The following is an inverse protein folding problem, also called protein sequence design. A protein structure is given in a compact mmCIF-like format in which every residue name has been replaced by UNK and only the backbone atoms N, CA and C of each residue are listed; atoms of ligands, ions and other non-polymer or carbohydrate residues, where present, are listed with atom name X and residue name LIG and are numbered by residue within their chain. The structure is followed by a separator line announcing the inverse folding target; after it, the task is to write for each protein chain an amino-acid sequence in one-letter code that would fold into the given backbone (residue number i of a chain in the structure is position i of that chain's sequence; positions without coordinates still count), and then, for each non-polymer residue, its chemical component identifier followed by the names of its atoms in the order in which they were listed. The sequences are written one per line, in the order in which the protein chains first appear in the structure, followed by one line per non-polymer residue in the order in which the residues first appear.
data_IF_546243706166
#
_entry.id   IF_546243706166
#
_cell.length_a   1.000
_cell.length_b   1.000
_cell.length_c   1.000
_cell.angle_alpha   90.00
_cell.angle_beta   90.00
_cell.angle_gamma   90.00
#
_symmetry.space_group_name_H-M   'P 1'
#
loop_
_entity.id
_entity.type
_entity.pdbx_description
1 polymer ?
#
# COMPACT_ATOMS: atom_id res chain seq x y z
N UNK A 1 18.51 -36.03 -14.85
CA UNK A 1 17.77 -34.92 -15.44
C UNK A 1 16.59 -34.94 -14.55
N UNK A 2 15.77 -35.78 -13.81
CA UNK A 2 14.62 -35.73 -13.15
C UNK A 2 15.13 -34.88 -11.68
N UNK A 3 16.16 -35.22 -11.01
CA UNK A 3 16.37 -34.00 -9.86
C UNK A 3 17.14 -33.06 -9.90
N UNK A 4 17.49 -32.84 -11.59
CA UNK A 4 17.48 -31.02 -11.76
C UNK A 4 15.86 -30.27 -11.84
N UNK A 5 15.08 -31.15 -12.24
CA UNK A 5 14.19 -30.73 -12.53
C UNK A 5 13.14 -30.95 -11.43
N UNK A 6 13.19 -31.21 -10.19
CA UNK A 6 12.78 -31.27 -8.85
C UNK A 6 13.46 -29.99 -7.98
N UNK A 7 14.69 -29.83 -8.22
CA UNK A 7 15.55 -28.94 -7.72
C UNK A 7 15.31 -27.43 -8.60
N UNK A 8 14.75 -27.09 -9.46
CA UNK A 8 14.42 -26.32 -10.31
C UNK A 8 12.64 -25.93 -9.71
N UNK A 9 12.26 -26.80 -9.48
CA UNK A 9 10.42 -26.50 -8.94
C UNK A 9 10.93 -26.48 -7.81
N UNK A 10 11.88 -26.56 -6.86
CA UNK A 10 12.11 -26.28 -5.92
C UNK A 10 12.78 -24.62 -5.16
N UNK A 11 13.14 -24.24 -6.03
CA UNK A 11 13.55 -22.89 -6.10
C UNK A 11 12.42 -22.22 -6.61
N UNK A 12 12.19 -22.56 -7.46
CA UNK A 12 10.80 -22.04 -8.22
C UNK A 12 9.54 -21.26 -7.16
N UNK A 13 9.33 -22.33 -6.38
CA UNK A 13 8.22 -22.52 -4.76
C UNK A 13 9.16 -21.14 -4.00
N UNK A 14 10.23 -21.27 -3.96
CA UNK A 14 10.71 -20.63 -2.69
C UNK A 14 11.00 -19.10 -3.45
N UNK A 15 10.64 -18.75 -4.58
CA UNK A 15 11.07 -17.25 -5.55
C UNK A 15 9.57 -16.95 -5.70
N UNK A 16 8.48 -17.70 -5.41
CA UNK A 16 7.29 -17.30 -5.57
C UNK A 16 6.57 -16.24 -3.94
N UNK A 17 7.12 -17.36 -3.07
CA UNK A 17 6.56 -16.65 -1.97
C UNK A 17 7.51 -15.05 -1.28
N UNK A 18 8.60 -14.67 -2.08
CA UNK A 18 9.53 -13.37 -1.68
C UNK A 18 8.62 -12.59 -2.44
N UNK A 19 7.89 -12.81 -3.27
CA UNK A 19 7.30 -11.50 -4.03
C UNK A 19 6.68 -10.54 -3.09
N UNK A 20 7.04 -9.72 -3.05
CA UNK A 20 6.57 -8.09 -2.31
C UNK A 20 4.85 -8.49 -2.45
N UNK A 21 4.34 -8.29 -1.41
CA UNK A 21 2.65 -7.90 -1.54
C UNK A 21 2.60 -6.76 -1.75
N UNK A 22 1.58 -6.43 -2.93
CA UNK A 22 0.87 -4.99 -2.75
C UNK A 22 0.00 -4.55 -1.54
N UNK A 23 0.84 -3.14 -0.76
CA UNK A 23 0.08 -2.52 0.04
C UNK A 23 -0.67 -1.48 0.19
N UNK A 24 -2.14 -1.86 0.00
CA UNK A 24 -2.69 -0.62 0.01
C UNK A 24 -2.70 0.31 1.39
N UNK A 25 -2.36 2.06 0.60
CA UNK A 25 -2.41 2.72 1.95
C UNK A 25 -3.46 4.03 1.87
N UNK A 26 -4.55 3.63 0.93
CA UNK A 26 -4.99 4.15 1.02
C UNK A 26 -5.93 4.43 2.00
N UNK A 27 -6.81 5.50 2.40
CA UNK A 27 -7.35 5.72 3.23
C UNK A 27 -8.79 6.74 3.46
N UNK A 28 -9.81 6.09 3.19
CA UNK A 28 -11.10 6.56 2.86
C UNK A 28 -11.55 7.85 4.19
N UNK A 29 -11.75 8.91 3.85
CA UNK A 29 -11.97 9.89 5.17
C UNK A 29 -13.42 10.56 5.01
N UNK A 30 -14.64 10.04 6.09
CA UNK A 30 -16.04 10.47 5.47
C UNK A 30 -16.06 11.97 5.47
N UNK A 31 -17.11 12.54 5.24
CA UNK A 31 -17.41 13.96 5.15
C UNK A 31 -17.51 14.63 6.76
N UNK A 32 -16.89 15.95 6.99
CA UNK A 32 -16.80 16.00 8.56
C UNK A 32 -17.12 17.74 8.27
N UNK A 33 -17.43 18.46 8.94
CA UNK A 33 -17.92 19.96 9.32
C UNK A 33 -16.44 19.91 10.33
N UNK A 34 -15.97 21.30 9.80
CA UNK A 34 -14.64 21.96 10.84
C UNK A 34 -15.29 22.86 11.75
N UNK A 35 -14.61 23.46 12.68
CA UNK A 35 -15.30 23.69 13.75
C UNK A 35 -15.45 25.45 13.10
N UNK A 36 -15.22 26.21 12.41
CA UNK A 36 -15.54 27.10 11.51
C UNK A 36 -16.80 26.60 10.71
N UNK A 37 -17.81 25.63 10.19
CA UNK A 37 -18.82 25.55 10.14
C UNK A 37 -18.47 25.32 8.52
N UNK A 38 -17.05 25.13 7.96
CA UNK A 38 -17.24 24.97 6.86
C UNK A 38 -17.29 23.17 6.59
N UNK A 39 -17.95 22.83 5.50
CA UNK A 39 -18.08 20.95 5.47
C UNK A 39 -16.79 20.65 4.68
N UNK A 40 -16.55 19.85 4.98
CA UNK A 40 -15.55 18.70 3.76
C UNK A 40 -16.18 17.72 3.47
N UNK A 41 -16.26 17.60 1.87
CA UNK A 41 -16.49 16.73 1.03
C UNK A 41 -15.65 15.37 1.86
N UNK A 42 -16.67 14.00 1.76
CA UNK A 42 -15.32 12.74 1.96
C UNK A 42 -14.29 12.80 0.76
N UNK A 43 -13.15 12.10 0.99
CA UNK A 43 -12.18 11.88 -0.15
C UNK A 43 -11.10 11.05 0.43
N UNK A 44 -10.32 10.47 -0.67
CA UNK A 44 -9.05 9.59 -0.33
C UNK A 44 -8.20 10.20 0.08
N UNK A 45 -7.07 10.02 1.38
CA UNK A 45 -5.92 10.07 1.08
C UNK A 45 -5.06 8.85 1.49
N UNK A 46 -3.54 9.74 1.55
CA UNK A 46 -2.41 8.61 2.15
C UNK A 46 -2.57 8.35 3.78
N UNK A 47 -2.17 6.91 3.96
CA UNK A 47 -1.81 6.73 5.28
C UNK A 47 -1.03 7.92 5.83
N UNK A 48 -1.76 7.84 7.02
CA UNK A 48 -0.90 9.25 8.38
C UNK A 48 0.17 7.91 8.62
N UNK A 49 0.88 7.85 7.81
CA UNK A 49 2.55 6.92 8.70
C UNK A 49 3.81 8.34 8.99
N UNK A 50 3.38 9.48 8.51
CA UNK A 50 4.56 10.03 8.98
C UNK A 50 5.53 10.49 7.70
N UNK A 51 5.33 9.61 6.90
CA UNK A 51 6.58 9.74 5.61
C UNK A 51 5.97 10.53 4.61
N UNK A 52 6.18 11.93 4.63
CA UNK A 52 5.61 12.87 3.84
C UNK A 52 5.95 12.39 2.03
N UNK A 53 7.20 11.68 1.53
CA UNK A 53 7.62 11.33 0.72
C UNK A 53 6.05 10.59 -0.29
N UNK A 54 5.61 9.65 1.06
CA UNK A 54 4.46 8.54 -0.20
C UNK A 54 2.92 9.90 -0.18
N UNK A 55 2.64 10.59 0.27
CA UNK A 55 1.67 11.53 0.28
C UNK A 55 0.97 12.23 -1.26
N UNK A 56 -0.36 12.37 -0.86
CA UNK A 56 -0.52 13.04 -2.32
C UNK A 56 -0.44 14.65 -2.54
N UNK A 57 -0.05 14.93 -1.30
CA UNK A 57 0.71 16.51 -1.16
C UNK A 57 1.89 16.89 -1.49
N UNK A 58 2.73 15.37 -1.22
CA UNK A 58 4.09 15.65 -1.23
C UNK A 58 4.55 16.11 0.23
N UNK A 59 5.61 16.71 0.52
CA UNK A 59 6.47 17.50 1.38
C UNK A 59 6.33 19.02 1.39
N UNK A 60 5.26 19.48 1.34
CA UNK A 60 4.95 20.84 1.51
C UNK A 60 4.35 21.14 2.54
#
# INVERSE_FOLDING_TARGET
MKNLLVLAIAIASVAATLAPSPASADVAVRGYYRDNGTYVQPHTRTNPDGDCTNNYSGCR
#
